data_IF_719013197751
#
_entry.id   IF_719013197751
#
_cell.length_a   1.000
_cell.length_b   1.000
_cell.length_c   1.000
_cell.angle_alpha   90.00
_cell.angle_beta   90.00
_cell.angle_gamma   90.00
#
_symmetry.space_group_name_H-M   'P 1'
#
loop_
_entity.id
_entity.type
_entity.pdbx_description
1 polymer ?
#
# COMPACT_ATOMS: atom_id res chain seq x y z
N UNK A 1 23.44 16.55 -17.31
CA UNK A 1 22.42 15.82 -17.46
C UNK A 1 21.44 16.34 -16.80
N UNK A 2 19.89 16.51 -17.36
CA UNK A 2 18.74 17.02 -16.62
C UNK A 2 18.67 16.28 -15.20
N UNK A 3 18.26 17.37 -13.84
CA UNK A 3 17.73 16.51 -13.07
C UNK A 3 16.59 15.91 -13.15
N UNK A 4 16.89 14.98 -12.14
CA UNK A 4 15.60 13.93 -12.08
C UNK A 4 14.87 14.36 -10.84
N UNK A 5 12.98 14.37 -10.76
CA UNK A 5 12.68 14.81 -9.60
C UNK A 5 11.47 14.07 -9.27
N UNK A 6 11.67 13.56 -8.15
CA UNK A 6 10.78 12.80 -7.21
C UNK A 6 9.70 13.48 -6.60
N UNK A 7 8.66 13.34 -6.28
CA UNK A 7 7.41 13.85 -5.56
C UNK A 7 7.36 13.12 -4.12
N UNK A 8 8.33 13.84 -2.67
CA UNK A 8 8.34 13.08 -1.68
C UNK A 8 6.81 13.44 -0.83
N UNK A 9 5.94 14.68 -1.34
CA UNK A 9 5.18 15.10 -0.16
C UNK A 9 4.40 14.31 0.23
N UNK A 10 4.14 13.05 0.26
CA UNK A 10 3.13 11.60 0.73
C UNK A 10 4.16 11.24 1.70
N UNK A 11 5.48 11.38 1.65
CA UNK A 11 6.24 10.75 3.32
C UNK A 11 6.35 12.27 4.11
N UNK A 12 5.73 12.92 4.43
CA UNK A 12 5.28 13.71 5.51
C UNK A 12 3.81 13.61 5.74
N UNK A 13 3.24 12.15 5.49
CA UNK A 13 1.97 11.50 5.88
C UNK A 13 2.72 10.36 6.76
N UNK A 14 1.31 9.38 7.64
CA UNK A 14 2.34 8.26 8.54
C UNK A 14 2.86 7.25 7.25
N UNK A 15 3.86 6.37 7.46
CA UNK A 15 4.38 5.67 6.52
C UNK A 15 3.54 3.91 6.31
N UNK A 16 2.46 4.10 5.85
CA UNK A 16 1.78 3.36 5.00
C UNK A 16 1.02 3.09 3.62
N UNK A 17 1.27 1.85 3.13
CA UNK A 17 0.36 1.99 1.84
C UNK A 17 1.40 2.48 0.71
N UNK A 18 1.41 3.28 0.25
CA UNK A 18 1.71 4.58 -0.90
C UNK A 18 3.04 5.29 -0.31
N UNK A 19 2.84 5.96 1.26
CA UNK A 19 3.79 6.38 1.80
C UNK A 19 5.02 5.42 1.89
N UNK A 20 4.74 4.04 2.00
CA UNK A 20 5.69 2.54 2.59
C UNK A 20 6.39 3.01 0.95
N UNK A 21 5.76 2.88 -0.17
CA UNK A 21 6.41 2.30 -0.89
C UNK A 21 7.52 3.31 -1.70
N UNK A 22 7.00 4.56 -1.35
CA UNK A 22 7.91 5.92 -1.77
C UNK A 22 9.33 5.90 -0.94
N UNK A 23 9.04 5.82 0.28
CA UNK A 23 10.09 5.57 1.45
C UNK A 23 11.02 4.51 1.17
N UNK A 24 10.20 3.30 1.40
CA UNK A 24 11.19 1.74 0.98
C UNK A 24 12.15 2.14 -0.45
N UNK A 25 11.30 2.43 -1.54
CA UNK A 25 12.28 3.34 -3.05
C UNK A 25 13.63 4.00 -3.00
N UNK A 26 13.14 5.42 -1.88
CA UNK A 26 13.91 6.18 -1.97
C UNK A 26 15.11 6.07 -1.24
N UNK A 27 14.93 5.59 0.31
CA UNK A 27 16.13 5.32 0.67
C UNK A 27 17.09 3.96 0.52
N UNK A 28 16.75 3.29 -0.62
CA UNK A 28 17.41 2.43 -0.92
C UNK A 28 18.47 3.12 -2.07
N UNK A 29 17.33 3.64 -3.21
CA UNK A 29 17.90 4.39 -3.96
C UNK A 29 18.70 5.32 -3.81
N UNK A 30 19.10 5.69 -2.44
CA UNK A 30 20.14 6.59 -2.36
C UNK A 30 21.15 6.28 -2.30
N UNK A 31 21.83 5.10 -1.61
CA UNK A 31 23.15 4.33 -1.99
C UNK A 31 23.36 3.96 -3.00
N UNK A 32 22.27 3.99 -4.01
CA UNK A 32 22.77 3.33 -5.47
C UNK A 32 23.08 4.58 -6.45
N UNK A 33 23.05 5.50 -6.12
CA UNK A 33 23.26 6.92 -6.84
C UNK A 33 25.27 6.97 -6.57
N UNK A 34 25.83 6.77 -5.61
CA UNK A 34 26.99 6.90 -5.51
C UNK A 34 27.59 6.38 -6.64
N UNK A 35 28.59 8.05 -7.35
CA UNK A 35 29.39 7.24 -8.22
C UNK A 35 28.73 7.27 -9.85
N UNK A 36 27.31 7.70 -9.41
CA UNK A 36 26.47 7.62 -11.07
C UNK A 36 25.87 8.88 -11.86
N UNK A 37 26.64 10.33 -11.08
CA UNK A 37 26.89 11.32 -11.40
C UNK A 37 25.44 11.67 -11.61
N UNK A 38 24.24 11.08 -11.45
CA UNK A 38 22.69 11.68 -11.53
C UNK A 38 22.41 12.68 -10.61
N UNK A 39 21.59 13.91 -10.99
CA UNK A 39 21.14 14.78 -9.91
C UNK A 39 20.07 14.46 -9.83
N UNK A 40 19.47 14.05 -8.72
CA UNK A 40 18.42 13.25 -8.34
C UNK A 40 17.84 14.71 -7.21
N UNK A 41 16.38 14.89 -7.09
CA UNK A 41 15.87 15.52 -6.19
C UNK A 41 14.74 15.28 -5.30
N UNK A 42 14.41 14.86 -4.02
CA UNK A 42 13.39 14.85 -3.64
C UNK A 42 12.41 16.33 -3.32
N UNK A 43 11.63 16.90 -4.13
CA UNK A 43 10.84 17.70 -3.89
C UNK A 43 9.55 17.17 -3.10
N UNK A 44 9.38 18.26 -2.32
CA UNK A 44 7.77 17.88 -1.22
C UNK A 44 7.55 19.40 -0.62
N UNK A 45 5.91 19.19 -0.64
CA UNK A 45 5.41 20.12 -0.06
C UNK A 45 5.86 20.46 1.35
N UNK A 46 6.39 21.63 1.57
CA UNK A 46 6.57 22.55 2.64
C UNK A 46 5.52 22.88 3.46
N UNK A 47 4.56 22.66 4.20
CA UNK A 47 3.67 23.05 4.64
C UNK A 47 3.68 23.03 6.34
N UNK A 48 5.22 22.58 6.86
CA UNK A 48 5.23 23.07 8.55
C UNK A 48 5.10 21.01 8.87
N UNK A 49 4.24 20.21 8.17
CA UNK A 49 4.57 18.68 8.56
C UNK A 49 6.01 18.15 8.59
N UNK A 50 6.38 17.36 9.15
CA UNK A 50 7.73 16.94 9.53
C UNK A 50 7.84 16.06 8.41
N UNK A 51 9.15 15.93 7.47
CA UNK A 51 9.39 14.92 6.50
C UNK A 51 9.88 13.45 6.83
N UNK A 52 8.97 12.45 6.84
CA UNK A 52 9.34 10.84 7.47
C UNK A 52 10.48 10.29 6.68
N UNK A 53 12.54 10.78 6.64
CA UNK A 53 13.20 10.48 5.89
C UNK A 53 14.21 10.13 6.76
N UNK A 54 15.01 9.41 6.87
CA UNK A 54 16.40 9.33 7.32
C UNK A 54 17.54 10.49 6.28
N UNK A 55 18.24 11.07 6.76
CA UNK A 55 19.49 11.55 6.41
C UNK A 55 20.14 10.70 5.01
N UNK A 56 19.75 11.66 3.98
CA UNK A 56 19.77 11.02 2.52
C UNK A 56 21.09 11.77 2.09
N UNK A 57 22.55 11.20 1.18
CA UNK A 57 23.61 11.74 0.98
C UNK A 57 23.73 12.07 -0.63
N UNK A 58 23.07 11.25 -1.45
CA UNK A 58 23.09 11.24 -2.76
C UNK A 58 21.59 11.85 -3.53
N UNK A 59 20.59 11.90 -2.23
CA UNK A 59 19.54 12.49 -3.33
C UNK A 59 19.45 14.07 -2.65
N UNK A 60 18.91 15.37 -2.81
CA UNK A 60 18.95 16.37 -2.69
C UNK A 60 17.67 16.60 -2.03
N UNK A 61 17.24 17.19 -0.63
CA UNK A 61 15.78 17.01 -0.60
C UNK A 61 15.56 18.74 -0.55
N UNK A 62 14.60 19.36 -1.22
CA UNK A 62 14.24 19.92 -2.01
C UNK A 62 12.81 20.64 -1.12
N UNK A 63 12.39 21.46 -0.17
CA UNK A 63 10.97 21.64 -0.26
C UNK A 63 10.71 23.14 -0.72
N UNK A 64 9.81 23.25 -0.93
CA UNK A 64 9.04 23.98 -2.04
C UNK A 64 7.28 24.84 -1.32
N UNK A 65 7.91 25.58 -0.62
CA UNK A 65 6.53 26.01 0.12
C UNK A 65 4.94 26.19 -0.93
N UNK A 66 4.47 25.92 -0.65
CA UNK A 66 3.27 25.87 -1.10
C UNK A 66 1.56 25.31 -0.82
N UNK A 67 0.42 25.97 -0.56
CA UNK A 67 -1.31 25.53 -0.50
C UNK A 67 -1.37 24.49 -1.37
N UNK A 68 -2.11 23.51 -0.56
CA UNK A 68 -2.54 22.38 -0.90
C UNK A 68 -2.35 22.04 -2.24
N UNK A 69 -3.13 22.48 -3.18
CA UNK A 69 -3.55 22.84 -4.37
C UNK A 69 -2.40 23.20 -5.39
N UNK A 70 -1.86 24.23 -4.74
CA UNK A 70 -1.33 25.14 -6.09
C UNK A 70 0.14 24.35 -6.40
N UNK A 71 0.54 22.90 -4.72
CA UNK A 71 2.15 22.67 -5.04
C UNK A 71 2.03 22.09 -6.59
N UNK A 72 0.85 20.98 -7.08
CA UNK A 72 0.79 19.91 -7.78
C UNK A 72 0.57 20.86 -9.40
N UNK A 73 -0.40 21.98 -9.13
CA UNK A 73 -0.77 22.33 -10.62
C UNK A 73 0.15 23.56 -10.64
N UNK A 74 0.59 24.15 -10.28
CA UNK A 74 1.59 25.44 -10.35
C UNK A 74 3.17 25.48 -9.72
N UNK A 75 3.46 24.95 -8.43
CA UNK A 75 4.72 25.33 -7.75
C UNK A 75 5.48 24.20 -8.39
N UNK A 76 5.26 22.88 -8.44
CA UNK A 76 6.03 21.61 -8.52
C UNK A 76 6.43 21.83 -10.09
N UNK A 77 5.46 22.40 -11.66
CA UNK A 77 5.57 22.35 -12.66
C UNK A 77 6.72 23.77 -13.01
N UNK A 78 6.16 24.63 -12.11
CA UNK A 78 7.11 25.73 -12.52
C UNK A 78 8.95 25.29 -11.96
N UNK A 79 8.96 24.43 -11.08
CA UNK A 79 10.05 23.94 -10.35
C UNK A 79 10.96 22.91 -11.68
N UNK A 80 9.72 22.09 -12.05
CA UNK A 80 10.59 21.64 -13.04
C UNK A 80 10.70 21.80 -14.50
N UNK A 81 9.71 23.31 -15.22
CA UNK A 81 10.55 23.59 -16.30
C UNK A 81 11.67 24.63 -16.30
N UNK A 82 11.85 25.50 -14.60
CA UNK A 82 12.93 25.90 -14.56
C UNK A 82 14.21 25.25 -14.27
N UNK A 83 14.15 23.85 -14.24
CA UNK A 83 15.48 23.04 -14.29
C UNK A 83 15.94 22.30 -15.38
N UNK A 84 14.51 22.47 -16.55
CA UNK A 84 14.26 21.16 -17.40
C UNK A 84 14.55 20.20 -16.85
N UNK A 85 13.74 19.61 -15.89
CA UNK A 85 14.03 18.40 -14.89
C UNK A 85 12.83 17.30 -15.30
N UNK A 86 13.42 16.25 -15.31
CA UNK A 86 12.68 14.73 -15.34
C UNK A 86 12.09 14.83 -14.34
N UNK A 87 9.97 14.34 -14.44
CA UNK A 87 9.64 13.81 -13.03
C UNK A 87 9.60 12.33 -12.92
N UNK A 88 9.63 12.07 -12.37
CA UNK A 88 9.31 10.71 -10.95
C UNK A 88 8.42 10.87 -10.61
N UNK A 89 7.26 10.55 -10.44
CA UNK A 89 6.06 10.53 -9.84
C UNK A 89 5.61 8.99 -9.34
N UNK A 90 5.92 8.95 -7.80
CA UNK A 90 6.20 7.33 -7.28
C UNK A 90 4.88 7.01 -6.36
N UNK A 91 3.73 8.57 -5.95
CA UNK A 91 2.76 8.56 -5.64
C UNK A 91 1.71 8.80 -5.89
N UNK A 92 1.39 8.15 -7.45
CA UNK A 92 0.01 8.25 -8.16
C UNK A 92 -0.26 9.97 -8.36
N UNK A 93 0.78 10.71 -8.48
CA UNK A 93 0.63 11.83 -8.47
C UNK A 93 -0.48 12.94 -9.86
N UNK A 94 -0.79 13.47 -9.42
CA UNK A 94 -1.61 14.25 -10.33
C UNK A 94 0.15 14.88 -11.80
N UNK A 95 0.34 14.82 -13.23
CA UNK A 95 0.58 15.20 -13.65
C UNK A 95 0.81 16.37 -14.01
N UNK A 96 1.59 17.17 -14.82
CA UNK A 96 1.37 18.48 -15.56
C UNK A 96 2.60 18.65 -16.50
N UNK A 97 3.52 17.42 -16.55
CA UNK A 97 4.60 17.55 -17.95
C UNK A 97 4.97 16.31 -18.43
N UNK A 98 5.02 16.42 -19.52
CA UNK A 98 5.30 14.96 -20.68
C UNK A 98 6.56 14.91 -20.35
N UNK A 99 7.66 15.12 -19.86
CA UNK A 99 9.02 14.87 -19.22
C UNK A 99 8.90 13.78 -18.25
N UNK A 100 7.87 12.98 -18.04
CA UNK A 100 7.76 12.30 -16.86
C UNK A 100 7.70 10.57 -16.88
N UNK A 101 7.68 9.60 -15.91
CA UNK A 101 7.08 8.62 -15.29
C UNK A 101 6.51 8.33 -14.24
N UNK A 102 5.14 7.75 -14.44
CA UNK A 102 4.41 7.98 -13.14
C UNK A 102 3.77 6.34 -13.04
N UNK A 103 4.16 6.03 -11.01
CA UNK A 103 3.24 5.10 -10.67
C UNK A 103 1.62 5.12 -10.44
N UNK A 104 0.81 4.38 -10.70
CA UNK A 104 -0.46 4.46 -11.06
C UNK A 104 -0.76 2.83 -9.84
N UNK A 105 -0.61 2.88 -8.31
CA UNK A 105 -0.90 1.75 -7.38
C UNK A 105 -1.94 1.00 -7.52
N UNK A 106 -3.24 1.79 -7.97
CA UNK A 106 -4.66 1.23 -8.08
C UNK A 106 -5.55 2.29 -8.59
N UNK A 107 -6.85 1.93 -9.39
CA UNK A 107 -7.87 2.20 -10.29
C UNK A 107 -8.68 2.22 -8.95
N UNK A 108 -8.41 1.75 -8.16
CA UNK A 108 -9.59 1.65 -7.18
C UNK A 108 -10.92 2.18 -7.36
N UNK A 109 -11.17 4.12 -7.11
CA UNK A 109 -12.24 4.89 -7.17
C UNK A 109 -12.97 4.46 -8.68
N UNK A 110 -12.23 4.15 -9.71
CA UNK A 110 -12.52 4.19 -10.91
C UNK A 110 -13.85 2.85 -11.27
N UNK A 111 -13.01 2.29 -10.58
CA UNK A 111 -13.70 0.07 -10.63
C UNK A 111 -14.94 0.14 -9.31
N UNK A 112 -14.46 0.41 -8.43
CA UNK A 112 -15.76 0.64 -7.25
C UNK A 112 -16.24 1.59 -7.17
N UNK A 113 -17.67 1.67 -6.75
CA UNK A 113 -18.32 2.56 -6.61
C UNK A 113 -18.61 3.45 -5.37
N UNK A 114 -17.49 2.75 -4.38
CA UNK A 114 -17.31 2.43 -2.93
C UNK A 114 -17.42 4.91 -2.41
N UNK A 115 -16.78 4.76 -3.46
CA UNK A 115 -16.18 6.84 -3.48
C UNK A 115 -17.50 7.76 -4.14
N UNK A 116 -16.91 9.06 -3.16
CA UNK A 116 -18.05 10.10 -3.71
C UNK A 116 -17.86 10.42 -5.36
N UNK A 117 -18.53 10.69 -5.72
CA UNK A 117 -18.84 11.13 -7.46
C UNK A 117 -17.75 12.28 -8.08
N UNK A 118 -17.55 13.34 -6.40
CA UNK A 118 -17.03 14.15 -6.65
C UNK A 118 -15.46 13.55 -7.02
N UNK A 119 -14.71 12.84 -5.84
CA UNK A 119 -13.84 12.66 -5.67
C UNK A 119 -13.33 11.60 -7.37
N UNK A 120 -14.37 10.61 -7.11
CA UNK A 120 -14.37 9.35 -8.66
C UNK A 120 -13.55 10.40 -9.87
N UNK A 121 -14.71 11.62 -10.25
CA UNK A 121 -14.23 12.56 -11.04
C UNK A 121 -13.00 12.95 -10.79
N UNK A 122 -12.54 13.58 -9.92
CA UNK A 122 -11.00 14.05 -9.82
C UNK A 122 -10.16 12.98 -10.30
N UNK A 123 -10.54 11.86 -9.66
CA UNK A 123 -9.28 11.23 -9.65
C UNK A 123 -9.46 10.36 -11.27
N UNK A 124 -10.36 10.47 -11.88
CA UNK A 124 -10.46 10.26 -13.63
C UNK A 124 -9.47 11.10 -14.34
N UNK A 125 -9.83 12.63 -13.83
CA UNK A 125 -9.15 13.53 -14.19
C UNK A 125 -7.66 13.32 -14.29
N UNK A 126 -7.32 12.53 -12.95
CA UNK A 126 -5.67 12.35 -12.52
C UNK A 126 -5.50 11.72 -13.78
N UNK A 127 -6.36 10.56 -13.90
CA UNK A 127 -5.90 9.27 -14.70
C UNK A 127 -5.54 9.62 -16.28
N UNK A 128 -6.87 10.35 -16.23
CA UNK A 128 -6.39 11.29 -17.98
C UNK A 128 -5.44 12.29 -18.39
N UNK A 129 -4.73 12.81 -17.31
CA UNK A 129 -3.41 13.46 -17.64
C UNK A 129 -2.30 12.52 -17.33
N UNK A 130 -2.73 11.48 -16.62
CA UNK A 130 -1.59 10.47 -16.67
C UNK A 130 -1.47 9.87 -18.29
N UNK A 131 -2.53 9.48 -18.44
CA UNK A 131 -2.54 8.95 -19.70
C UNK A 131 -1.99 9.78 -21.25
N UNK A 132 -1.78 10.94 -21.19
CA UNK A 132 -2.11 11.82 -22.09
C UNK A 132 -0.35 12.65 -21.85
N UNK A 133 -0.64 12.56 -20.14
CA UNK A 133 1.37 13.30 -20.47
C UNK A 133 2.04 12.35 -19.93
N UNK A 134 2.03 11.41 -19.34
CA UNK A 134 3.17 10.27 -18.73
C UNK A 134 3.86 9.76 -20.03
N UNK A 135 5.13 9.69 -19.78
CA UNK A 135 5.89 9.13 -20.88
C UNK A 135 5.77 7.45 -21.12
N UNK A 136 5.73 7.41 -19.40
CA UNK A 136 5.14 5.53 -19.59
C UNK A 136 4.47 5.63 -18.16
N UNK A 137 3.83 4.83 -17.69
CA UNK A 137 2.99 4.68 -16.64
C UNK A 137 3.45 3.43 -15.97
N UNK A 138 3.82 3.38 -14.66
CA UNK A 138 4.10 1.76 -14.24
C UNK A 138 3.14 1.63 -12.93
N UNK A 139 2.81 0.17 -12.64
CA UNK A 139 1.72 -0.35 -11.73
C UNK A 139 2.08 -1.33 -10.82
N UNK A 140 1.69 -1.72 -9.83
CA UNK A 140 2.76 -3.08 -9.06
C UNK A 140 1.98 -4.45 -9.22
N UNK A 141 1.43 -4.50 -10.00
CA UNK A 141 0.96 -6.03 -10.29
C UNK A 141 0.28 -5.86 -11.97
N UNK A 142 0.61 -7.07 -12.86
CA UNK A 142 -0.40 -7.43 -13.88
C UNK A 142 -1.89 -7.22 -14.09
N UNK A 143 -2.21 -7.73 -13.02
CA UNK A 143 -3.93 -7.39 -12.69
C UNK A 143 -3.84 -6.26 -12.58
N UNK A 144 -4.01 -4.72 -11.89
CA UNK A 144 -3.65 -3.69 -12.41
C UNK A 144 -3.19 -3.29 -13.57
N UNK A 145 -2.02 -3.62 -14.29
CA UNK A 145 -1.65 -3.09 -15.49
C UNK A 145 -2.57 -3.63 -16.30
N UNK A 146 -3.64 -4.64 -16.99
CA UNK A 146 -4.44 -5.50 -17.37
C UNK A 146 -5.74 -4.29 -17.44
N UNK A 147 -6.10 -3.83 -15.88
CA UNK A 147 -6.95 -3.57 -15.34
C UNK A 147 -7.05 -1.49 -15.73
N UNK A 148 -5.94 -1.18 -15.91
CA UNK A 148 -5.68 0.48 -16.21
C UNK A 148 -5.84 0.17 -17.85
N UNK A 149 -5.07 -0.75 -18.87
CA UNK A 149 -5.30 -0.34 -19.87
C UNK A 149 -6.09 -0.87 -19.99
N UNK A 150 -7.54 -1.36 -19.61
CA UNK A 150 -8.90 -1.46 -20.55
C UNK A 150 -9.69 -0.20 -19.73
N UNK A 151 -9.39 0.11 -18.55
CA UNK A 151 -10.18 1.38 -18.56
C UNK A 151 -9.78 2.38 -18.69
N UNK A 152 -9.23 2.85 -19.00
CA UNK A 152 -8.62 4.11 -19.31
C UNK A 152 -8.14 3.92 -20.78
N UNK A 153 -7.56 3.23 -21.57
CA UNK A 153 -7.57 3.14 -22.64
C UNK A 153 -6.01 3.37 -22.90
N UNK A 154 -4.73 2.70 -21.76
CA UNK A 154 -3.73 2.91 -21.92
C UNK A 154 -2.84 1.87 -22.65
N UNK A 155 -2.51 1.82 -23.50
CA UNK A 155 -1.77 0.55 -24.78
C UNK A 155 -0.58 -0.40 -23.20
N UNK A 156 -0.62 -1.38 -23.69
CA UNK A 156 -0.17 -2.28 -22.67
C UNK A 156 1.78 -2.19 -22.75
N UNK A 157 1.78 -1.84 -23.55
CA UNK A 157 3.50 -1.60 -23.89
C UNK A 157 3.76 -0.72 -23.47
N UNK A 158 2.85 0.63 -23.04
CA UNK A 158 2.77 1.69 -22.46
C UNK A 158 3.20 2.09 -20.56
N UNK A 159 2.42 0.53 -20.32
CA UNK A 159 2.45 0.26 -18.68
C UNK A 159 3.39 -0.63 -18.30
N UNK A 160 4.56 -0.40 -17.54
CA UNK A 160 5.43 -1.42 -17.10
C UNK A 160 4.55 -1.81 -15.62
N UNK A 161 5.15 -2.45 -14.56
CA UNK A 161 5.01 -3.51 -13.38
C UNK A 161 6.45 -3.34 -12.73
N UNK A 162 6.31 -2.32 -11.55
CA UNK A 162 7.01 -2.44 -9.96
C UNK A 162 6.49 -2.96 -9.10
N UNK A 163 6.98 -4.26 -8.28
CA UNK A 163 6.61 -4.76 -7.33
C UNK A 163 6.78 -4.33 -5.96
N UNK A 164 5.66 -4.01 -4.95
CA UNK A 164 6.62 -3.66 -3.37
C UNK A 164 7.23 -5.03 -3.11
N UNK A 165 7.72 -4.86 -1.87
CA UNK A 165 8.51 -5.81 -1.13
C UNK A 165 8.47 -5.81 0.29
N UNK A 166 8.82 -6.56 1.21
CA UNK A 166 8.49 -6.81 2.42
C UNK A 166 9.62 -6.74 3.66
N UNK A 167 10.69 -6.17 3.03
CA UNK A 167 12.19 -6.58 4.06
C UNK A 167 12.39 -5.43 4.75
N UNK A 168 11.06 -4.44 5.04
CA UNK A 168 11.04 -3.30 6.18
C UNK A 168 10.77 -3.90 6.97
N UNK A 169 10.36 -5.24 7.45
CA UNK A 169 10.22 -5.56 8.96
C UNK A 169 11.40 -6.06 9.37
N UNK A 170 12.48 -6.21 8.24
CA UNK A 170 13.57 -7.43 8.91
C UNK A 170 14.54 -7.10 10.16
N UNK A 171 14.75 -5.72 10.28
CA UNK A 171 15.71 -5.27 11.13
C UNK A 171 14.38 -4.62 12.33
N UNK A 172 13.01 -4.19 12.17
CA UNK A 172 12.02 -3.66 13.06
C UNK A 172 12.19 -5.38 14.26
N UNK A 173 12.66 -4.69 15.17
CA UNK A 173 12.20 -5.32 16.76
C UNK A 173 10.84 -6.02 17.08
N UNK A 174 10.05 -7.37 17.10
CA UNK A 174 8.81 -7.42 18.02
C UNK A 174 8.41 -6.42 18.99
N UNK A 175 7.76 -5.63 19.00
CA UNK A 175 7.23 -5.46 20.14
C UNK A 175 6.01 -6.13 21.00
N UNK A 176 6.20 -7.07 21.74
CA UNK A 176 5.29 -7.86 22.33
C UNK A 176 4.44 -6.82 23.46
N UNK A 177 4.11 -5.37 23.81
CA UNK A 177 3.65 -4.73 24.99
C UNK A 177 2.30 -5.07 23.62
N UNK A 178 1.72 -5.17 22.71
CA UNK A 178 1.08 -5.21 21.97
C UNK A 178 0.01 -6.01 22.88
N UNK A 179 0.64 -7.11 22.83
CA UNK A 179 -0.31 -8.36 23.73
C UNK A 179 -1.55 -7.79 25.16
N UNK A 180 -0.43 -6.83 25.56
CA UNK A 180 -1.16 -6.16 26.79
C UNK A 180 -2.34 -5.19 26.98
N UNK A 181 -2.76 -4.77 25.40
CA UNK A 181 -4.36 -4.47 24.97
C UNK A 181 -5.01 -5.27 24.71
N UNK A 182 -4.80 -7.16 24.60
CA UNK A 182 -5.40 -8.00 24.28
C UNK A 182 -5.71 -9.01 25.44
N UNK A 183 -6.23 -8.64 26.17
CA UNK A 183 -6.62 -9.46 27.33
C UNK A 183 -7.24 -11.00 26.88
N UNK A 184 -7.03 -12.41 27.56
CA UNK A 184 -7.09 -13.63 27.18
C UNK A 184 -6.62 -14.12 25.91
N UNK A 185 -6.26 -12.90 24.41
CA UNK A 185 -5.47 -13.86 23.46
C UNK A 185 -4.59 -14.53 23.44
N UNK A 186 -4.54 -15.95 23.00
CA UNK A 186 -3.29 -17.14 23.18
C UNK A 186 -2.56 -16.72 22.21
N UNK A 187 -1.28 -16.87 22.27
CA UNK A 187 0.13 -16.69 21.51
C UNK A 187 0.01 -18.19 20.40
N UNK A 188 -0.18 -18.12 19.30
CA UNK A 188 -0.50 -19.09 18.01
C UNK A 188 -1.87 -20.05 18.22
N UNK A 189 -2.90 -19.31 18.65
CA UNK A 189 -4.49 -19.76 18.84
C UNK A 189 -5.15 -18.65 18.25
N UNK A 190 -4.80 -17.72 17.57
CA UNK A 190 -5.83 -17.03 16.71
C UNK A 190 -5.73 -16.48 15.63
N UNK A 191 -6.39 -15.98 14.88
CA UNK A 191 -6.34 -15.71 13.24
C UNK A 191 -6.02 -14.34 13.70
N UNK A 192 -5.25 -13.38 12.57
CA UNK A 192 -5.10 -12.16 12.42
C UNK A 192 -5.36 -11.43 11.15
N UNK A 193 -5.92 -10.39 11.14
CA UNK A 193 -6.32 -9.46 10.06
C UNK A 193 -6.00 -8.16 10.33
N UNK A 194 -5.26 -7.66 9.32
CA UNK A 194 -4.79 -5.99 9.14
C UNK A 194 -5.17 -5.15 8.15
N UNK A 195 -5.68 -4.07 8.17
CA UNK A 195 -5.99 -2.80 7.24
C UNK A 195 -6.78 -1.95 7.78
N UNK A 196 -6.84 -1.03 6.90
CA UNK A 196 -7.58 -0.08 7.55
C UNK A 196 -9.60 -0.30 7.03
N UNK A 197 -10.31 0.75 7.85
CA UNK A 197 -11.93 0.39 7.91
C UNK A 197 -12.55 0.23 6.11
N UNK A 198 -11.97 0.53 5.19
CA UNK A 198 -12.18 0.80 4.16
C UNK A 198 -13.05 -0.34 3.60
N UNK A 199 -13.99 0.05 2.87
CA UNK A 199 -15.11 -1.35 2.35
C UNK A 199 -14.38 -2.27 1.66
N UNK A 200 -13.21 -1.63 0.53
CA UNK A 200 -13.03 -2.84 0.12
C UNK A 200 -11.73 -3.80 0.74
N UNK A 201 -11.54 -3.53 1.98
CA UNK A 201 -10.45 -4.14 2.76
C UNK A 201 -11.32 -5.70 3.50
N UNK A 202 -13.10 -5.07 3.33
CA UNK A 202 -13.97 -6.45 3.71
C UNK A 202 -13.70 -6.86 5.22
N UNK A 203 -13.58 -6.23 6.07
CA UNK A 203 -13.27 -6.62 7.45
C UNK A 203 -15.08 -7.25 8.15
N UNK A 204 -16.17 -7.18 7.07
CA UNK A 204 -17.59 -7.50 7.14
C UNK A 204 -17.27 -9.16 7.37
N UNK A 205 -16.14 -9.97 6.52
CA UNK A 205 -16.17 -11.09 5.68
C UNK A 205 -15.80 -11.84 7.35
N UNK A 206 -14.77 -11.06 8.52
CA UNK A 206 -14.06 -11.25 9.33
C UNK A 206 -15.11 -11.52 10.71
N UNK A 207 -15.77 -10.56 10.57
CA UNK A 207 -16.86 -10.48 11.43
C UNK A 207 -17.81 -11.71 11.22
N UNK A 208 -18.26 -12.19 10.23
CA UNK A 208 -19.23 -12.55 9.81
C UNK A 208 -18.84 -14.60 10.24
N UNK A 209 -17.49 -14.42 9.66
CA UNK A 209 -17.20 -15.86 10.23
C UNK A 209 -16.38 -16.03 11.60
N UNK A 210 -16.35 -14.87 12.45
CA UNK A 210 -16.17 -15.03 14.06
C UNK A 210 -17.63 -15.28 14.35
N UNK A 211 -18.38 -14.94 14.12
CA UNK A 211 -19.73 -15.26 14.59
C UNK A 211 -20.09 -16.64 14.23
N UNK A 212 -20.13 -17.02 13.08
CA UNK A 212 -19.96 -18.57 12.78
C UNK A 212 -19.07 -19.66 13.40
N UNK A 213 -17.93 -18.83 13.75
CA UNK A 213 -16.90 -19.69 14.64
C UNK A 213 -16.63 -19.40 16.39
N UNK A 214 -17.63 -19.61 17.27
CA UNK A 214 -17.15 -18.70 18.34
C UNK A 214 -16.13 -19.57 19.14
N UNK A 215 -15.68 -20.74 18.99
CA UNK A 215 -14.41 -21.28 19.84
C UNK A 215 -13.41 -20.49 18.81
N UNK A 216 -13.37 -20.50 18.00
CA UNK A 216 -11.81 -19.61 18.03
C UNK A 216 -11.52 -18.24 17.88
N UNK A 217 -10.52 -17.31 18.15
CA UNK A 217 -10.07 -16.34 18.72
C UNK A 217 -9.60 -15.49 17.36
N UNK A 218 -10.10 -14.08 17.16
CA UNK A 218 -9.65 -13.18 15.76
C UNK A 218 -8.92 -11.79 16.42
N UNK A 219 -7.97 -11.78 16.12
CA UNK A 219 -7.29 -10.22 16.47
C UNK A 219 -7.24 -9.16 14.84
N UNK A 220 -7.95 -8.31 14.90
CA UNK A 220 -8.18 -7.30 14.05
C UNK A 220 -7.46 -5.80 14.74
N UNK A 221 -6.44 -5.41 13.68
CA UNK A 221 -5.54 -4.62 14.02
C UNK A 221 -5.88 -3.54 12.60
N UNK A 222 -5.81 -2.23 13.30
CA UNK A 222 -6.17 -1.03 12.37
C UNK A 222 -7.38 -0.04 12.53
N UNK A 223 -7.05 0.88 12.16
CA UNK A 223 -8.67 1.61 12.55
C UNK A 223 -8.50 2.75 13.44
N UNK A 224 -9.00 3.26 14.39
CA UNK A 224 -9.55 4.79 14.41
C UNK A 224 -8.74 6.11 15.10
N UNK A 225 -7.17 5.21 15.31
CA UNK A 225 -6.32 6.33 15.96
C UNK A 225 -5.63 6.74 14.61
N UNK A 226 -6.19 6.25 13.51
CA UNK A 226 -5.22 7.06 12.03
C UNK A 226 -6.26 8.17 11.42
N UNK A 227 -6.07 9.34 12.57
CA UNK A 227 -6.80 10.53 11.82
C UNK A 227 -6.73 10.87 10.84
N UNK A 228 -5.52 10.52 10.05
CA UNK A 228 -5.20 10.70 8.51
C UNK A 228 -6.15 10.42 7.63
N UNK A 229 -6.46 8.99 7.92
CA UNK A 229 -7.77 8.08 7.24
C UNK A 229 -9.05 8.66 7.35
N UNK A 230 -8.98 9.16 8.68
CA UNK A 230 -10.32 9.19 8.97
C UNK A 230 -10.93 10.89 8.83
N UNK A 231 -10.51 11.63 8.36
CA UNK A 231 -10.54 13.04 7.97
C UNK A 231 -10.98 12.59 6.48
N UNK A 232 -10.63 12.08 5.84
CA UNK A 232 -10.59 11.94 4.13
C UNK A 232 -11.92 10.99 3.90
N UNK A 233 -12.41 10.03 5.00
CA UNK A 233 -14.02 9.99 4.76
C UNK A 233 -14.80 10.58 6.11
N UNK A 234 -15.63 11.46 5.87
CA UNK A 234 -16.67 11.80 6.60
C UNK A 234 -17.66 10.56 7.23
N UNK A 235 -17.95 11.09 8.83
CA UNK A 235 -18.65 9.96 9.89
C UNK A 235 -20.03 8.95 8.72
N UNK A 236 -20.43 10.11 7.93
CA UNK A 236 -21.60 9.87 7.47
C UNK A 236 -21.31 8.08 6.57
N UNK A 237 -20.08 8.32 6.09
CA UNK A 237 -19.40 6.80 4.99
C UNK A 237 -18.96 6.01 5.73
N UNK A 238 -18.49 6.30 7.05
CA UNK A 238 -18.24 5.39 8.17
C UNK A 238 -19.49 4.80 8.44
N UNK A 239 -20.75 5.07 8.59
CA UNK A 239 -21.72 4.92 8.86
C UNK A 239 -22.73 3.99 7.80
N UNK A 240 -22.58 4.37 6.10
CA UNK A 240 -22.75 3.50 5.46
C UNK A 240 -22.13 1.96 5.14
N UNK A 241 -21.07 2.18 5.57
CA UNK A 241 -20.26 1.08 5.80
C UNK A 241 -20.55 0.15 6.86
N UNK A 242 -21.13 0.10 7.74
CA UNK A 242 -21.53 -0.41 9.27
C UNK A 242 -20.17 0.55 10.04
N UNK A 243 -19.92 0.86 11.17
CA UNK A 243 -19.08 1.09 11.72
C UNK A 243 -18.73 0.32 12.49
N UNK A 244 -17.53 -0.04 12.32
CA UNK A 244 -16.83 -1.33 13.24
C UNK A 244 -16.97 -0.97 14.63
N UNK A 245 -17.20 -0.33 15.23
CA UNK A 245 -17.45 0.21 16.19
C UNK A 245 -19.45 0.17 16.97
N UNK A 246 -20.07 0.67 16.02
CA UNK A 246 -21.12 0.81 16.52
C UNK A 246 -21.82 -0.99 16.23
N UNK A 247 -21.29 -1.36 15.26
CA UNK A 247 -21.47 -3.09 14.99
C UNK A 247 -20.47 -4.04 16.09
N UNK A 248 -19.48 -3.80 16.38
CA UNK A 248 -18.41 -4.43 17.54
C UNK A 248 -19.28 -4.11 19.22
N UNK A 249 -20.18 -3.56 19.27
CA UNK A 249 -21.37 -3.23 20.44
C UNK A 249 -22.00 -4.47 20.04
N UNK A 250 -22.09 -4.67 18.78
CA UNK A 250 -23.39 -6.50 18.25
C UNK A 250 -22.66 -7.52 18.50
N UNK A 251 -22.07 -8.03 19.19
CA UNK A 251 -21.98 -9.58 19.86
C UNK A 251 -20.87 -10.45 18.67
N UNK A 252 -19.90 -9.83 19.05
CA UNK A 252 -18.61 -11.13 19.01
C UNK A 252 -17.75 -10.93 19.91
N UNK A 253 -17.66 -11.74 21.02
CA UNK A 253 -16.77 -11.82 21.92
C UNK A 253 -15.45 -12.69 22.14
N UNK A 254 -15.27 -12.90 20.57
CA UNK A 254 -14.46 -13.57 20.10
C UNK A 254 -13.31 -12.83 19.18
N UNK A 255 -13.92 -11.64 19.04
CA UNK A 255 -12.54 -10.53 18.17
C UNK A 255 -12.56 -9.27 19.03
N UNK A 256 -10.87 -9.09 18.85
CA UNK A 256 -9.78 -8.35 19.50
C UNK A 256 -9.38 -7.48 19.06
N UNK A 257 -9.48 -6.01 19.23
CA UNK A 257 -8.86 -4.86 18.47
C UNK A 257 -8.10 -3.97 19.25
N UNK A 258 -7.07 -4.35 18.75
CA UNK A 258 -5.68 -3.44 19.24
C UNK A 258 -5.78 -1.75 18.94
N UNK A 259 -6.33 -1.70 17.88
CA UNK A 259 -6.34 -0.21 17.28
C UNK A 259 -5.27 -0.38 15.72
N UNK A 260 -4.59 0.73 16.30
CA UNK A 260 -3.42 1.67 15.33
C UNK A 260 -2.16 0.48 15.99
N UNK A 261 -1.56 -0.44 15.08
CA UNK A 261 -0.17 -0.60 15.31
C UNK A 261 0.83 -0.61 14.77
N UNK A 262 1.97 -0.48 15.79
CA UNK A 262 3.40 -0.20 14.92
C UNK A 262 4.25 -1.27 14.30
N UNK A 263 5.08 -0.85 13.37
CA UNK A 263 5.59 -2.24 12.64
C UNK A 263 5.98 -2.92 13.34
N UNK A 264 6.72 -2.61 14.89
CA UNK A 264 7.25 -3.61 15.86
C UNK A 264 6.08 -4.18 16.03
N UNK A 265 4.80 -4.07 16.62
CA UNK A 265 3.59 -4.63 17.28
C UNK A 265 3.12 -5.89 16.15
N UNK A 266 2.65 -5.36 14.98
CA UNK A 266 2.50 -5.69 13.86
C UNK A 266 3.78 -7.52 13.55
N UNK A 267 4.83 -6.69 13.83
CA UNK A 267 5.42 -8.01 13.65
C UNK A 267 5.04 -9.02 14.73
N UNK A 268 5.08 -8.50 15.89
CA UNK A 268 4.97 -9.49 16.82
C UNK A 268 3.41 -10.39 16.91
N UNK A 269 2.42 -9.61 16.33
CA UNK A 269 0.98 -10.33 16.26
C UNK A 269 0.97 -11.12 14.68
N UNK A 270 1.66 -10.93 13.47
CA UNK A 270 2.20 -11.97 12.31
C UNK A 270 3.32 -12.91 12.76
N UNK A 271 3.75 -12.81 13.92
CA UNK A 271 5.36 -13.83 13.89
C UNK A 271 4.22 -14.66 15.35
N UNK A 272 2.86 -14.21 15.99
CA UNK A 272 2.24 -15.05 16.83
C UNK A 272 0.91 -15.70 16.59
N UNK A 273 0.76 -15.27 15.23
CA UNK A 273 -1.13 -15.92 14.98
C UNK A 273 -0.62 -17.00 14.55
N UNK A 274 -2.11 -17.84 14.66
CA UNK A 274 -2.23 -19.23 14.26
C UNK A 274 -2.25 -19.09 12.48
N UNK A 275 -3.05 -18.10 11.94
CA UNK A 275 -2.67 -17.66 10.27
C UNK A 275 -3.19 -16.39 10.32
N UNK A 276 -2.73 -15.86 9.43
CA UNK A 276 -3.20 -14.31 8.86
C UNK A 276 -4.54 -14.51 7.84
N UNK A 277 -5.42 -13.96 8.03
CA UNK A 277 -6.69 -13.56 7.05
C UNK A 277 -6.52 -12.83 6.33
N UNK A 278 -6.72 -12.26 4.95
CA UNK A 278 -6.53 -11.27 3.75
C UNK A 278 -8.24 -10.97 3.33
N UNK A 279 -9.12 -10.42 3.65
CA UNK A 279 -10.12 -10.70 3.27
C UNK A 279 -11.11 -9.74 2.09
N UNK A 280 -9.40 -8.97 1.58
CA UNK A 280 -9.69 -7.89 0.54
C UNK A 280 -10.29 -8.00 -0.57
N UNK A 281 -11.22 -7.64 -1.03
CA UNK A 281 -12.30 -7.72 -2.71
C UNK A 281 -11.43 -6.76 -3.45
N UNK A 282 -10.43 -6.02 -3.24
CA UNK A 282 -9.73 -4.85 -4.15
C UNK A 282 -8.43 -4.37 -3.60
N UNK A 283 -7.53 -5.16 -3.83
CA UNK A 283 -5.90 -4.32 -3.99
C UNK A 283 -5.27 -4.38 -5.26
N UNK A 284 -4.09 -3.35 -5.34
CA UNK A 284 -3.16 -2.84 -6.00
C UNK A 284 -2.13 -4.12 -6.04
N UNK A 285 -1.60 -4.68 -4.82
CA UNK A 285 -0.56 -5.25 -4.77
C UNK A 285 -1.04 -6.17 -3.22
N UNK A 286 -1.46 -5.66 -1.88
CA UNK A 286 -1.83 -6.44 -1.00
C UNK A 286 -0.12 -6.57 -0.13
N UNK A 287 0.40 -5.56 0.42
CA UNK A 287 1.50 -5.78 0.93
C UNK A 287 1.49 -6.57 2.64
N UNK A 288 0.19 -6.42 3.36
CA UNK A 288 0.15 -7.27 4.67
C UNK A 288 0.46 -8.80 4.24
N UNK A 289 -0.50 -9.80 3.20
CA UNK A 289 -0.12 -10.94 2.98
C UNK A 289 1.63 -11.06 2.89
N UNK A 290 2.36 -10.04 2.22
CA UNK A 290 3.57 -10.43 1.82
C UNK A 290 4.67 -10.27 3.27
N UNK A 291 3.91 -9.23 4.69
CA UNK A 291 4.95 -8.82 5.19
C UNK A 291 4.40 -10.41 6.24
N UNK A 292 3.44 -10.94 6.14
CA UNK A 292 2.64 -12.13 6.86
C UNK A 292 3.77 -13.33 6.59
N UNK A 293 3.98 -13.75 5.28
CA UNK A 293 4.53 -14.92 4.66
C UNK A 293 6.14 -14.78 4.71
N UNK A 294 6.64 -13.65 4.99
CA UNK A 294 7.92 -13.11 5.54
C UNK A 294 8.48 -13.22 6.70
N UNK A 295 7.51 -13.53 7.31
CA UNK A 295 7.43 -13.54 8.94
C UNK A 295 7.27 -15.27 9.37
N UNK A 296 6.95 -15.87 8.19
CA UNK A 296 6.52 -17.52 8.65
C UNK A 296 4.60 -17.97 9.23
N UNK A 297 4.26 -16.41 8.93
CA UNK A 297 2.72 -16.14 9.18
C UNK A 297 2.29 -17.41 8.10
N UNK A 298 1.28 -18.67 8.54
CA UNK A 298 0.27 -19.28 6.86
C UNK A 298 -0.65 -18.29 6.78
N UNK A 299 -0.75 -17.88 5.61
CA UNK A 299 -1.83 -17.15 4.30
C UNK A 299 -3.05 -17.70 4.21
N UNK A 300 -4.26 -17.05 4.40
CA UNK A 300 -5.20 -17.15 3.50
C UNK A 300 -6.21 -16.08 3.33
N UNK A 301 -6.12 -16.27 1.71
CA UNK A 301 -6.61 -14.41 0.93
C UNK A 301 -7.91 -14.91 0.34
N UNK A 302 -8.52 -13.29 0.10
CA UNK A 302 -9.84 -13.54 -0.67
C UNK A 302 -8.93 -14.23 -2.36
N UNK A 303 -9.95 -14.92 -3.29
CA UNK A 303 -9.64 -14.92 -4.21
C UNK A 303 -9.94 -13.99 -4.93
N UNK A 304 -9.48 -12.87 -5.08
CA UNK A 304 -9.72 -11.11 -5.82
C UNK A 304 -8.90 -10.64 -6.18
N UNK A 305 -8.96 -10.16 -6.97
CA UNK A 305 -8.06 -8.60 -7.41
C UNK A 305 -6.44 -9.54 -8.62
N UNK A 306 -5.52 -8.94 -7.47
CA UNK A 306 -4.03 -9.92 -7.86
C UNK A 306 -3.63 -10.45 -7.14
N UNK A 307 -4.58 -10.92 -5.68
CA UNK A 307 -3.99 -11.64 -4.72
C UNK A 307 -3.79 -12.84 -5.51
N UNK A 308 -4.39 -13.83 -6.26
CA UNK A 308 -4.19 -15.10 -6.93
C UNK A 308 -2.87 -15.30 -7.94
N UNK A 309 -2.49 -13.91 -7.96
CA UNK A 309 -1.68 -13.51 -9.54
C UNK A 309 -0.23 -13.70 -8.25
N UNK A 310 -0.17 -13.37 -7.00
CA UNK A 310 0.69 -12.31 -6.43
C UNK A 310 1.30 -13.52 -5.45
N UNK A 311 0.52 -14.22 -5.12
CA UNK A 311 0.46 -15.18 -3.87
C UNK A 311 0.76 -16.97 -4.75
N UNK A 312 0.27 -17.24 -5.79
CA UNK A 312 -0.09 -18.67 -6.53
C UNK A 312 -0.70 -19.76 -5.46
N UNK A 313 -0.26 -20.70 -5.25
CA UNK A 313 -0.11 -21.78 -4.59
C UNK A 313 0.88 -21.37 -3.31
N UNK A 314 1.09 -20.60 -2.41
CA UNK A 314 1.68 -20.18 -1.49
C UNK A 314 1.33 -19.32 -0.43
N UNK A 315 -0.70 -19.13 -0.92
CA UNK A 315 -1.17 -18.52 -0.35
C UNK A 315 -2.91 -19.83 -0.07
N UNK A 316 -3.37 -20.26 1.02
CA UNK A 316 -4.90 -20.57 0.75
C UNK A 316 -5.83 -19.65 0.35
N UNK A 317 -6.89 -20.13 -0.38
CA UNK A 317 -8.02 -18.89 -0.73
C UNK A 317 -9.33 -19.24 -0.27
N UNK A 318 -10.31 -18.30 0.10
CA UNK A 318 -11.32 -18.10 0.12
C UNK A 318 -12.62 -17.69 -0.36
N UNK A 319 -14.02 -17.60 -0.94
CA UNK A 319 -14.48 -16.81 -1.65
C UNK A 319 -14.88 -15.64 -0.63
N UNK A 320 -14.39 -14.48 -0.87
CA UNK A 320 -14.59 -12.84 0.24
C UNK A 320 -16.56 -12.65 0.23
N UNK A 321 -17.29 -13.47 -0.05
CA UNK A 321 -18.51 -13.49 -0.22
C UNK A 321 -19.48 -14.86 0.52
N UNK A 322 -18.45 -15.75 0.79
CA UNK A 322 -18.93 -17.02 1.35
C UNK A 322 -18.17 -16.78 2.80
N UNK A 323 -19.50 -17.04 4.14
CA UNK A 323 -18.73 -16.59 5.60
C UNK A 323 -18.49 -17.85 5.92
N UNK A 324 -19.23 -19.10 5.59
CA UNK A 324 -19.39 -20.27 6.24
C UNK A 324 -18.11 -21.20 5.72
N UNK A 325 -17.28 -20.39 6.44
CA UNK A 325 -15.53 -20.89 5.97
C UNK A 325 -14.97 -21.66 7.13
N UNK A 326 -14.81 -23.31 7.18
CA UNK A 326 -13.93 -23.85 8.07
C UNK A 326 -12.85 -23.34 7.96
N UNK A 327 -12.06 -22.33 8.92
CA UNK A 327 -11.02 -22.01 9.47
C UNK A 327 -10.25 -23.27 9.03
N UNK A 328 -10.19 -24.26 9.92
CA UNK A 328 -9.66 -25.43 10.29
C UNK A 328 -9.22 -26.28 9.10
N UNK A 329 -9.81 -26.65 8.06
CA UNK A 329 -9.76 -27.24 7.30
C UNK A 329 -8.82 -26.33 5.89
N UNK A 330 -9.26 -25.15 6.52
CA UNK A 330 -8.67 -23.67 5.33
C UNK A 330 -7.20 -24.30 5.28
N UNK A 331 -6.75 -24.09 6.72
CA UNK A 331 -5.49 -23.87 7.03
C UNK A 331 -4.53 -25.40 7.20
N UNK A 332 -5.49 -26.54 6.92
CA UNK A 332 -4.85 -27.93 6.84
C UNK A 332 -4.76 -28.05 5.31
N UNK A 333 -5.03 -27.34 4.10
CA UNK A 333 -4.92 -27.65 3.12
C UNK A 333 -3.28 -27.43 3.14
N UNK A 334 -2.14 -27.93 2.14
CA UNK A 334 -1.07 -27.38 1.71
C UNK A 334 -0.78 -26.50 1.27
N UNK A 335 0.45 -25.52 1.60
CA UNK A 335 0.74 -24.44 0.42
C UNK A 335 2.18 -24.59 0.34
N UNK A 336 2.42 -24.03 -0.82
CA UNK A 336 3.93 -23.96 -1.36
C UNK A 336 5.02 -23.11 -0.70
N UNK A 337 6.34 -23.47 -0.40
CA UNK A 337 7.31 -22.33 0.22
C UNK A 337 7.18 -21.37 -0.51
N UNK A 338 7.36 -20.16 0.86
CA UNK A 338 7.34 -18.83 0.55
C UNK A 338 8.37 -18.32 -0.16
N UNK A 339 9.40 -19.44 -0.24
CA UNK A 339 10.98 -18.37 -0.93
C UNK A 339 11.14 -17.97 -2.34
N UNK A 340 10.17 -18.52 -3.33
CA UNK A 340 9.98 -17.98 -4.66
C UNK A 340 9.16 -16.47 -4.96
N UNK A 341 8.16 -16.17 -3.66
CA UNK A 341 7.54 -15.35 -3.54
C UNK A 341 7.84 -13.72 -2.75
N UNK A 342 8.63 -14.17 -1.86
CA UNK A 342 9.46 -13.55 -1.43
C UNK A 342 10.75 -12.98 -2.04
N UNK A 343 11.39 -14.16 -2.90
CA UNK A 343 12.95 -13.73 -3.82
C UNK A 343 12.24 -13.14 -5.33
N UNK A 344 11.13 -12.78 -5.33
CA UNK A 344 10.42 -12.37 -6.44
C UNK A 344 10.12 -10.90 -6.20
N UNK A 345 9.27 -10.80 -5.08
CA UNK A 345 8.82 -9.17 -3.97
C UNK A 345 9.73 -8.88 -3.22
N UNK A 346 10.54 -7.82 -3.78
CA UNK A 346 11.38 -7.38 -2.56
C UNK A 346 12.00 -5.93 -3.04
N UNK A 347 12.11 -4.52 -2.15
CA UNK A 347 12.33 -3.72 -2.01
C UNK A 347 13.62 -3.06 -2.74
N UNK A 348 14.85 -4.17 -2.33
CA UNK A 348 15.92 -4.09 -2.91
C UNK A 348 15.84 -4.10 -4.72
N UNK A 349 15.37 -5.21 -5.13
CA UNK A 349 14.66 -5.69 -6.34
C UNK A 349 14.07 -4.06 -7.08
N UNK A 350 13.05 -3.63 -6.32
CA UNK A 350 12.17 -2.17 -6.48
C UNK A 350 13.35 -1.19 -6.88
N UNK A 351 13.81 -0.75 -6.17
CA UNK A 351 14.92 0.71 -5.84
C UNK A 351 15.50 0.22 -6.73
N UNK A 352 16.62 -0.98 -7.44
CA UNK A 352 17.87 -1.19 -8.67
C UNK A 352 17.09 -1.12 -9.86
N UNK A 353 15.47 -1.92 -10.07
CA UNK A 353 14.58 -1.23 -11.29
C UNK A 353 14.25 0.09 -11.41
N UNK A 354 14.13 1.38 -10.63
CA UNK A 354 13.81 2.52 -10.04
C UNK A 354 15.46 3.01 -10.51
N UNK A 355 16.32 2.69 -10.08
CA UNK A 355 17.42 3.13 -10.57
C UNK A 355 17.74 3.12 -11.69
N UNK A 356 17.52 2.05 -12.58
CA UNK A 356 17.40 1.62 -14.43
C UNK A 356 16.64 2.53 -14.82
N UNK A 357 15.59 2.69 -14.47
CA UNK A 357 14.24 3.66 -15.37
C UNK A 357 14.71 5.01 -15.32
N UNK A 358 15.42 5.75 -14.08
CA UNK A 358 16.10 6.98 -13.76
C UNK A 358 16.81 7.54 -14.21
N UNK A 359 18.09 6.26 -15.19
CA UNK A 359 19.03 6.19 -15.88
C UNK A 359 18.56 6.83 -17.41
N UNK A 360 17.40 5.88 -17.84
CA UNK A 360 16.83 6.05 -19.30
C UNK A 360 15.65 7.59 -19.32
N UNK A 361 15.72 8.05 -17.83
CA UNK A 361 15.05 8.89 -17.80
C UNK A 361 15.66 10.62 -17.49
N UNK A 362 17.18 10.09 -17.44
CA UNK A 362 18.25 11.14 -17.52
C UNK A 362 18.90 11.32 -19.04
N UNK A 363 18.87 10.59 -19.32
CA UNK A 363 19.17 9.99 -20.83
C UNK A 363 18.66 10.89 -21.78
N UNK A 364 17.15 11.09 -21.70
CA UNK A 364 15.65 11.58 -22.31
C UNK A 364 15.82 13.23 -22.24
#
# INVERSE_FOLDING_TARGET
MNPIVINGTVLCDPITGIPRFVYEVVTRLDPLLEGTGLDVRLCYRDDGRPLHLPELKNIKIVPLKAIKYSYNLVVLPRYLRKHHAFYVGLASDMLMTRRSVVVLHDIRPLVMKTDRAFFRFKFWFHCLSTKWLARRVFTVSDNQRHLISERLGIPLDKIGVTYNGWEHLQNVQPDMTVFDKLPGVKKKEYYYALGSLAGHKNFKWVREVAARNPDKTFVVAGGKENNAVLHYYKEKDLAAFGSAEADAAQNTSNIFYPGYVTDGQNKALMQNCKGFLHPAVFEGFGIPPLEALSLGAPIALARASCLPELYGDTARYFDPYDYDVDLDALFAKPAAPPDKVLAKYSWEKTARFWLDEIKKCAEA
#
